data_IF_232321210693
#
_entry.id   IF_232321210693
#
_cell.length_a   1.000
_cell.length_b   1.000
_cell.length_c   1.000
_cell.angle_alpha   90.00
_cell.angle_beta   90.00
_cell.angle_gamma   90.00
#
_symmetry.space_group_name_H-M   'P 1'
#
loop_
_entity.id
_entity.type
_entity.pdbx_description
1 polymer ?
#
# COMPACT_ATOMS: atom_id res chain seq x y z
N UNK A 1 0.82 -21.63 6.39
CA UNK A 1 0.51 -21.08 5.91
C UNK A 1 0.13 -20.96 4.08
N UNK A 2 -1.17 -20.56 3.71
CA UNK A 2 -1.25 -20.88 2.42
C UNK A 2 -1.31 -19.55 1.63
N UNK A 3 -1.41 -19.80 0.22
CA UNK A 3 -1.27 -18.98 -0.45
C UNK A 3 -1.97 -19.10 -1.55
N UNK A 4 -3.16 -18.44 -2.40
CA UNK A 4 -4.21 -18.88 -3.40
C UNK A 4 -4.44 -17.35 -3.97
N UNK A 5 -4.42 -17.67 -5.18
CA UNK A 5 -5.65 -16.30 -5.85
C UNK A 5 -6.57 -16.68 -5.95
N UNK A 6 -7.72 -15.97 -5.75
CA UNK A 6 -8.98 -15.75 -5.38
C UNK A 6 -10.08 -14.72 -6.41
N UNK A 7 -10.69 -15.11 -7.05
CA UNK A 7 -11.64 -13.91 -7.74
C UNK A 7 -12.79 -13.05 -6.14
N UNK A 8 -12.10 -11.34 -6.53
CA UNK A 8 -13.85 -10.60 -5.28
C UNK A 8 -14.29 -10.32 -6.73
N UNK A 9 -15.82 -9.44 -6.39
CA UNK A 9 -15.94 -8.74 -6.62
C UNK A 9 -16.30 -7.24 -5.83
N UNK A 10 -16.33 -6.33 -6.67
CA UNK A 10 -16.36 -4.79 -6.25
C UNK A 10 -17.77 -4.70 -6.14
N UNK A 11 -17.99 -3.50 -5.46
CA UNK A 11 -19.48 -3.08 -5.36
C UNK A 11 -20.06 -2.64 -6.62
N UNK A 12 -19.59 -2.66 -7.82
CA UNK A 12 -20.33 -2.49 -9.19
C UNK A 12 -20.58 -3.20 -10.09
N UNK A 13 -19.71 -4.59 -9.74
CA UNK A 13 -20.00 -5.91 -10.82
C UNK A 13 -18.64 -6.21 -10.93
N UNK A 14 -17.68 -5.08 -10.38
CA UNK A 14 -16.25 -5.65 -11.37
C UNK A 14 -15.68 -6.99 -10.85
N UNK A 15 -15.13 -8.09 -11.28
CA UNK A 15 -14.65 -8.97 -10.77
C UNK A 15 -13.28 -9.17 -11.49
N UNK A 16 -12.36 -9.30 -10.36
CA UNK A 16 -10.71 -9.52 -10.80
C UNK A 16 -9.86 -10.33 -9.71
N UNK A 17 -9.03 -10.82 -10.03
CA UNK A 17 -8.08 -11.66 -9.37
C UNK A 17 -7.46 -10.36 -8.23
N UNK A 18 -7.17 -11.72 -6.87
CA UNK A 18 -6.74 -11.39 -6.01
C UNK A 18 -6.12 -12.14 -5.42
N UNK A 19 -4.68 -11.87 -4.80
CA UNK A 19 -3.48 -12.68 -4.29
C UNK A 19 -3.54 -12.87 -3.14
N UNK A 20 -4.11 -13.63 -2.39
CA UNK A 20 -4.09 -14.08 -0.90
C UNK A 20 -3.50 -15.04 -0.09
N UNK A 21 -2.36 -14.36 0.76
CA UNK A 21 -1.25 -15.31 2.03
C UNK A 21 -2.32 -15.19 3.43
N UNK A 22 -2.34 -16.43 3.63
CA UNK A 22 -3.37 -16.69 5.11
C UNK A 22 -2.52 -17.67 6.19
N UNK A 23 -2.55 -16.95 7.37
CA UNK A 23 -1.20 -17.91 8.63
C UNK A 23 -1.99 -19.62 8.88
N UNK A 24 -1.59 -20.02 9.73
CA UNK A 24 -2.28 -21.53 9.77
C UNK A 24 -2.89 -21.42 10.81
N UNK A 25 -3.06 -20.46 11.83
CA UNK A 25 -3.79 -20.16 12.79
C UNK A 25 -5.20 -18.85 11.97
N UNK A 26 -5.57 -19.11 13.37
CA UNK A 26 -7.09 -17.81 12.94
C UNK A 26 -6.03 -16.61 13.22
N UNK A 27 -6.77 -15.69 11.69
CA UNK A 27 -6.01 -14.51 11.98
C UNK A 27 -6.27 -13.29 12.38
N UNK A 28 -5.16 -12.54 13.07
CA UNK A 28 -5.12 -11.14 14.03
C UNK A 28 -6.52 -10.46 13.22
N UNK A 29 -6.32 -10.05 11.96
CA UNK A 29 -6.97 -8.79 11.04
C UNK A 29 -6.47 -9.86 9.84
N UNK A 30 -7.60 -8.92 8.69
CA UNK A 30 -6.96 -9.03 7.50
C UNK A 30 -6.22 -7.56 6.77
N UNK A 31 -5.25 -7.45 6.06
CA UNK A 31 -5.03 -6.54 5.47
C UNK A 31 -4.95 -6.45 3.88
N UNK A 32 -5.54 -5.44 3.71
CA UNK A 32 -5.53 -4.95 2.30
C UNK A 32 -3.64 -4.78 1.55
N UNK A 33 -3.53 -5.53 0.85
CA UNK A 33 -1.86 -4.67 0.08
C UNK A 33 -2.03 -4.24 -1.26
N UNK A 34 -1.90 -2.44 -0.73
CA UNK A 34 -1.77 -1.96 -2.27
C UNK A 34 -0.19 -1.63 -3.10
N UNK A 35 -0.31 -2.15 -4.05
CA UNK A 35 0.66 -2.36 -5.21
C UNK A 35 1.63 -1.11 -5.62
N UNK A 36 2.37 -1.28 -6.13
CA UNK A 36 2.41 -0.33 -6.76
C UNK A 36 2.87 0.08 -8.35
N UNK A 37 3.32 0.54 -9.03
CA UNK A 37 2.94 0.88 -10.47
C UNK A 37 3.66 -0.23 -10.84
N UNK A 38 3.88 -1.05 -10.23
CA UNK A 38 4.46 -2.32 -11.30
C UNK A 38 3.23 -3.74 -11.62
N UNK A 39 2.26 -3.74 -10.76
CA UNK A 39 0.92 -4.85 -10.00
C UNK A 39 1.58 -5.71 -9.35
N UNK A 40 0.91 -6.86 -9.10
CA UNK A 40 1.23 -7.82 -8.28
C UNK A 40 2.58 -8.96 -8.30
N UNK A 41 3.73 -7.96 -8.39
CA UNK A 41 4.93 -8.67 -8.68
C UNK A 41 5.66 -9.93 -7.24
N UNK A 42 6.62 -10.25 -7.69
CA UNK A 42 6.69 -11.72 -6.99
C UNK A 42 7.43 -11.03 -5.52
N UNK A 43 7.78 -9.28 -5.16
CA UNK A 43 7.99 -8.70 -4.64
C UNK A 43 6.72 -8.43 -3.52
N UNK A 44 5.73 -8.04 -3.87
CA UNK A 44 4.33 -7.98 -3.39
C UNK A 44 3.52 -9.05 -2.51
N UNK A 45 4.01 -10.24 -3.68
CA UNK A 45 3.16 -11.63 -3.07
C UNK A 45 4.79 -12.05 -1.86
N UNK A 46 5.88 -11.31 -2.00
CA UNK A 46 6.76 -12.03 -1.09
C UNK A 46 6.26 -10.85 0.46
N UNK A 47 6.16 -9.58 0.42
CA UNK A 47 5.04 -8.98 1.47
C UNK A 47 4.15 -9.30 2.16
N UNK A 48 3.03 -10.20 1.10
CA UNK A 48 1.54 -11.08 1.77
C UNK A 48 2.26 -11.87 2.49
N UNK A 49 3.30 -12.73 2.09
CA UNK A 49 3.65 -13.77 2.93
C UNK A 49 4.47 -13.32 4.12
N UNK A 50 4.77 -12.41 4.00
CA UNK A 50 6.22 -11.81 5.24
C UNK A 50 4.73 -11.46 6.29
N UNK A 51 3.59 -10.39 6.14
CA UNK A 51 2.47 -10.18 7.04
C UNK A 51 1.67 -11.27 7.39
N UNK A 52 1.98 -12.46 6.47
CA UNK A 52 0.83 -13.25 7.31
C UNK A 52 1.88 -14.46 7.93
N UNK A 53 3.18 -14.61 7.90
CA UNK A 53 3.73 -14.96 9.14
C UNK A 53 3.84 -14.25 10.50
N UNK A 54 3.04 -13.14 10.35
CA UNK A 54 2.61 -12.09 12.09
C UNK A 54 1.26 -12.39 11.97
N UNK A 55 0.78 -13.29 11.44
CA UNK A 55 -0.66 -13.73 11.83
C UNK A 55 -1.69 -12.66 11.12
N UNK A 56 -1.18 -12.24 10.19
CA UNK A 56 -2.42 -11.14 9.51
C UNK A 56 -2.96 -12.31 8.08
N UNK A 57 -4.15 -11.94 7.84
CA UNK A 57 -4.53 -12.55 6.65
C UNK A 57 -4.52 -11.55 5.76
N UNK A 58 -3.83 -11.88 4.30
CA UNK A 58 -3.19 -10.56 3.47
C UNK A 58 -4.05 -10.89 2.50
N UNK A 59 -4.05 -9.91 1.34
CA UNK A 59 -4.91 -9.51 -0.09
C UNK A 59 -4.68 -8.85 -0.41
N UNK A 60 -3.88 -9.22 -2.15
CA UNK A 60 -3.60 -8.21 -3.23
C UNK A 60 -4.20 -8.08 -4.29
N UNK A 61 -5.35 -7.16 -4.37
CA UNK A 61 -5.89 -7.28 -5.26
C UNK A 61 -5.29 -6.55 -6.44
N UNK A 62 -5.90 -7.35 -7.90
CA UNK A 62 -5.03 -7.02 -9.04
C UNK A 62 -5.70 -5.53 -9.65
N UNK A 63 -5.21 -4.24 -9.30
CA UNK A 63 -6.20 -2.66 -9.00
C UNK A 63 -5.70 -2.57 -10.75
N UNK A 64 -5.05 -3.25 -11.42
CA UNK A 64 -4.58 -2.74 -13.29
C UNK A 64 -5.84 -3.14 -13.77
N UNK A 65 -6.45 -4.28 -13.39
CA UNK A 65 -7.62 -5.09 -13.94
C UNK A 65 -8.54 -4.55 -14.93
N UNK A 66 -8.89 -3.45 -14.12
CA UNK A 66 -9.88 -2.46 -15.02
C UNK A 66 -9.36 -1.43 -16.49
N UNK A 67 -7.90 -1.98 -16.68
CA UNK A 67 -7.16 -1.42 -17.11
C UNK A 67 -6.48 -2.46 -18.45
N UNK A 68 -5.72 -3.53 -17.30
CA UNK A 68 -4.92 -4.39 -18.06
C UNK A 68 -5.03 -5.74 -17.43
N UNK A 69 -5.72 -6.44 -17.48
CA UNK A 69 -5.92 -7.99 -16.88
C UNK A 69 -4.63 -8.47 -16.79
N UNK A 70 -4.26 -9.18 -15.72
CA UNK A 70 -3.16 -10.03 -15.17
C UNK A 70 -1.91 -8.98 -15.69
N UNK A 71 -1.87 -7.49 -15.41
CA UNK A 71 -0.28 -6.71 -15.60
C UNK A 71 0.49 -6.52 -14.44
N UNK A 72 1.63 -7.89 -15.05
CA UNK A 72 3.34 -7.41 -14.18
C UNK A 72 3.83 -6.65 -14.90
N UNK A 73 4.47 -5.68 -14.18
CA UNK A 73 5.48 -4.88 -15.22
C UNK A 73 6.66 -5.03 -14.51
N UNK A 74 7.77 -4.94 -15.41
CA UNK A 74 9.08 -4.98 -15.49
C UNK A 74 9.15 -4.03 -14.59
N UNK A 75 10.42 -4.05 -13.65
CA UNK A 75 10.90 -2.47 -12.67
C UNK A 75 11.89 -2.15 -13.66
N UNK A 76 11.99 -2.09 -15.20
CA UNK A 76 13.07 -1.73 -16.08
C UNK A 76 11.98 -1.16 -16.80
N UNK A 77 11.23 -1.09 -16.58
CA UNK A 77 9.99 -0.51 -17.86
C UNK A 77 8.45 0.18 -16.81
N UNK A 78 9.45 1.19 -15.83
CA UNK A 78 8.13 2.05 -14.78
C UNK A 78 7.83 2.89 -16.18
N UNK A 79 7.89 3.35 -17.03
CA UNK A 79 6.99 4.45 -17.84
C UNK A 79 5.99 3.44 -18.18
N UNK A 80 5.63 2.42 -18.93
CA UNK A 80 4.34 1.29 -18.71
C UNK A 80 3.20 1.22 -17.47
N UNK A 81 3.74 1.17 -16.52
CA UNK A 81 3.77 0.95 -15.41
C UNK A 81 2.57 2.33 -15.03
N UNK A 82 3.59 3.60 -15.09
CA UNK A 82 2.93 4.75 -14.93
C UNK A 82 1.55 5.42 -16.00
N UNK A 83 1.95 4.71 -17.38
CA UNK A 83 0.35 4.77 -18.49
C UNK A 83 -0.35 4.07 -17.85
N UNK A 84 -0.16 2.58 -17.30
CA UNK A 84 -1.42 2.47 -16.58
C UNK A 84 -2.27 2.74 -15.74
N UNK A 85 -1.51 3.21 -14.75
CA UNK A 85 -1.55 3.52 -13.45
C UNK A 85 -2.51 5.20 -13.37
N UNK A 86 -2.36 5.76 -14.97
CA UNK A 86 -2.85 7.31 -15.02
C UNK A 86 -4.18 6.98 -15.64
N UNK A 87 -4.36 5.95 -16.01
CA UNK A 87 -6.02 5.45 -16.45
C UNK A 87 -7.16 4.62 -15.28
N UNK A 88 -6.40 4.06 -14.23
CA UNK A 88 -7.07 3.69 -13.12
C UNK A 88 -7.90 5.08 -12.57
N UNK A 89 -9.24 5.03 -12.40
CA UNK A 89 -9.89 6.37 -12.03
C UNK A 89 -10.18 5.85 -10.12
N UNK A 90 -9.90 7.25 -9.60
CA UNK A 90 -9.53 6.58 -8.11
C UNK A 90 -11.10 5.82 -7.18
N UNK A 91 -12.10 6.63 -7.42
CA UNK A 91 -12.99 5.60 -6.80
C UNK A 91 -13.27 4.52 -7.21
N UNK A 92 -13.11 4.41 -8.70
CA UNK A 92 -13.19 2.67 -9.07
C UNK A 92 -11.80 1.70 -8.26
N UNK A 93 -10.84 2.29 -8.18
CA UNK A 93 -9.56 1.36 -7.18
C UNK A 93 -9.92 1.68 -6.08
N UNK A 94 -10.92 2.48 -5.05
CA UNK A 94 -11.23 2.23 -3.68
C UNK A 94 -12.50 1.02 -3.24
N UNK A 95 -13.17 1.10 -5.02
CA UNK A 95 -14.20 0.12 -4.81
C UNK A 95 -13.53 -1.31 -4.71
N UNK A 96 -12.65 -1.62 -5.50
CA UNK A 96 -11.43 -2.92 -5.45
C UNK A 96 -10.53 -2.58 -4.75
N UNK A 97 -10.16 -1.97 -3.60
CA UNK A 97 -9.41 -2.06 -2.00
C UNK A 97 -11.22 -2.35 -1.36
N UNK A 98 -11.92 -2.00 -1.10
CA UNK A 98 -12.98 -2.24 -0.29
C UNK A 98 -13.93 -3.75 -0.51
N UNK A 99 -13.53 -4.52 -1.75
CA UNK A 99 -13.63 -5.60 -2.17
C UNK A 99 -12.88 -7.11 -1.27
N UNK A 100 -11.56 -6.15 -0.95
CA UNK A 100 -10.59 -6.85 0.00
C UNK A 100 -11.09 -7.26 1.27
N UNK A 101 -12.48 -6.41 1.69
CA UNK A 101 -12.77 -6.89 3.05
C UNK A 101 -11.99 -6.35 4.07
N UNK A 102 -11.16 -5.83 3.95
CA UNK A 102 -9.90 -5.17 5.18
C UNK A 102 -9.93 -4.62 5.94
N UNK A 103 -9.43 -4.89 7.21
CA UNK A 103 -9.45 -3.74 8.36
C UNK A 103 -8.45 -2.55 8.11
N UNK A 104 -8.04 -3.23 7.86
CA UNK A 104 -6.16 -2.61 7.66
C UNK A 104 -5.49 -2.68 5.37
N UNK A 105 -5.15 -1.30 5.80
CA UNK A 105 -4.98 -1.18 4.59
C UNK A 105 -2.96 -0.90 4.75
N UNK A 106 -2.56 -1.50 3.78
CA UNK A 106 -1.13 -0.75 3.71
C UNK A 106 -0.52 -0.81 2.05
N UNK A 107 -0.36 0.57 2.10
CA UNK A 107 0.22 0.51 0.22
C UNK A 107 1.47 1.55 0.17
N UNK A 108 2.33 0.98 -1.18
CA UNK A 108 3.41 0.84 -1.31
C UNK A 108 3.45 2.03 -2.77
N UNK A 109 3.90 2.80 -2.49
CA UNK A 109 4.72 3.72 -3.84
C UNK A 109 3.25 4.86 -4.41
N UNK A 110 2.70 4.41 -5.50
CA UNK A 110 1.20 4.51 -6.10
C UNK A 110 0.08 4.27 -5.21
N UNK A 111 0.40 2.91 -4.96
CA UNK A 111 -0.48 2.39 -3.39
C UNK A 111 -0.73 3.27 -2.25
N UNK A 112 0.51 3.54 -1.92
CA UNK A 112 0.48 4.86 -0.83
C UNK A 112 -0.40 5.59 -0.79
N UNK A 113 -0.62 6.38 -2.08
CA UNK A 113 -1.92 7.39 -2.17
C UNK A 113 -2.87 6.98 -1.88
N UNK A 114 -2.88 5.22 -1.97
CA UNK A 114 -4.35 4.92 -2.09
C UNK A 114 -4.83 4.30 -0.52
N UNK A 115 -3.80 4.13 -0.28
CA UNK A 115 -3.33 3.84 1.65
C UNK A 115 -3.98 5.15 2.40
N UNK A 116 -3.97 6.13 1.74
CA UNK A 116 -4.33 7.69 2.52
C UNK A 116 -5.97 7.82 2.12
N UNK A 117 -6.18 7.82 0.24
CA UNK A 117 -6.80 7.74 0.19
C UNK A 117 -8.43 6.90 0.82
N UNK A 118 -8.21 5.49 1.05
CA UNK A 118 -8.64 4.80 1.49
C UNK A 118 -9.12 4.97 3.31
N UNK A 119 -8.07 5.59 3.88
CA UNK A 119 -8.31 5.99 5.47
C UNK A 119 -9.20 6.91 5.29
N UNK A 120 -9.50 7.68 3.54
CA UNK A 120 -10.26 9.17 3.96
C UNK A 120 -12.01 8.92 3.69
N UNK A 121 -12.02 7.72 2.55
CA UNK A 121 -13.39 6.94 2.13
C UNK A 121 -13.71 5.93 2.48
N UNK A 122 -13.15 4.78 3.30
CA UNK A 122 -13.29 3.24 3.24
C UNK A 122 -13.59 3.33 4.76
N UNK A 123 -14.30 2.17 5.53
CA UNK A 123 -14.64 1.34 6.19
C UNK A 123 -13.39 0.62 6.65
N UNK A 124 -11.95 0.86 7.07
CA UNK A 124 -11.06 0.45 8.09
C UNK A 124 -10.63 1.15 8.67
N UNK A 125 -9.93 0.37 9.79
CA UNK A 125 -9.54 0.49 10.90
C UNK A 125 -7.99 1.39 10.88
N UNK A 126 -7.34 1.02 10.21
CA UNK A 126 -5.83 1.72 10.24
C UNK A 126 -5.29 1.79 8.63
N UNK A 127 -4.38 2.77 8.48
CA UNK A 127 -3.71 2.65 6.76
C UNK A 127 -2.00 2.99 6.85
N UNK A 128 -1.68 2.32 6.34
CA UNK A 128 0.34 2.96 6.49
C UNK A 128 0.64 2.86 4.76
N UNK A 129 1.02 4.10 4.44
CA UNK A 129 1.10 4.85 3.35
C UNK A 129 2.79 4.64 3.19
N UNK A 130 3.40 3.92 2.51
CA UNK A 130 5.03 3.88 1.92
C UNK A 130 5.07 4.55 0.95
N UNK A 131 5.73 5.73 0.91
CA UNK A 131 6.28 6.78 0.12
C UNK A 131 5.30 7.03 -0.91
N UNK A 132 4.28 6.90 -0.33
CA UNK A 132 3.31 7.54 -1.39
C UNK A 132 2.81 8.95 -2.26
N UNK A 133 3.52 8.83 -3.60
CA UNK A 133 3.75 9.82 -4.18
C UNK A 133 2.88 11.14 -4.36
N UNK A 134 1.70 10.83 -4.66
CA UNK A 134 0.86 12.02 -4.30
C UNK A 134 -0.54 12.12 -3.45
N UNK A 135 -0.11 11.76 -2.41
CA UNK A 135 -0.83 11.94 -1.07
C UNK A 135 -0.81 14.04 -0.75
N UNK A 136 -0.01 14.77 -1.53
CA UNK A 136 -0.21 15.88 -0.83
C UNK A 136 -1.30 16.30 -1.79
N UNK A 137 -1.41 15.75 -3.15
CA UNK A 137 -2.76 16.09 -3.69
C UNK A 137 -4.55 16.07 -3.54
N UNK A 138 -3.81 15.16 -2.56
CA UNK A 138 -5.08 14.80 -2.06
C UNK A 138 -5.72 15.64 -0.25
N UNK A 139 -4.74 15.86 -0.18
CA UNK A 139 -4.98 16.56 1.63
C UNK A 139 -6.39 17.39 1.63
N UNK A 140 -7.23 17.95 0.69
CA UNK A 140 -8.32 18.31 0.66
C UNK A 140 -9.70 17.29 1.42
N UNK A 141 -8.79 16.03 1.68
CA UNK A 141 -10.22 15.17 1.98
C UNK A 141 -9.84 15.30 3.55
N UNK A 142 -11.12 14.69 4.21
CA UNK A 142 -10.80 14.33 5.71
C UNK A 142 -10.33 13.15 5.78
N UNK A 143 -9.69 13.07 7.05
CA UNK A 143 -8.87 12.02 7.64
C UNK A 143 -9.57 10.95 8.90
N UNK A 144 -10.44 9.88 8.85
CA UNK A 144 -11.29 9.29 9.52
C UNK A 144 -10.69 7.98 10.52
N UNK A 145 -9.34 7.80 9.67
CA UNK A 145 -8.86 6.80 10.21
C UNK A 145 -7.31 6.51 11.20
N UNK A 146 -6.59 6.58 12.38
CA UNK A 146 -5.25 6.90 12.19
C UNK A 146 -4.31 6.19 11.15
N UNK A 147 -3.51 7.09 10.34
CA UNK A 147 -2.47 6.38 9.62
C UNK A 147 -0.79 6.98 9.67
N UNK A 148 -0.29 5.70 9.49
CA UNK A 148 1.15 6.05 9.00
C UNK A 148 2.10 6.41 7.99
N UNK A 149 2.68 7.59 8.10
CA UNK A 149 3.29 7.82 6.47
C UNK A 149 4.96 7.44 7.02
N UNK A 150 5.33 6.49 5.84
CA UNK A 150 7.26 6.68 5.70
C UNK A 150 7.25 7.20 4.51
N UNK A 151 8.46 7.96 4.51
CA UNK A 151 9.00 8.34 3.18
C UNK A 151 10.66 8.50 3.26
N UNK A 152 11.72 8.24 2.28
CA UNK A 152 12.11 8.87 1.89
C UNK A 152 13.03 9.96 2.14
N UNK A 153 14.42 10.59 2.90
CA UNK A 153 14.67 11.49 2.82
C UNK A 153 14.88 12.26 1.02
N UNK A 154 16.01 11.04 0.53
CA UNK A 154 16.45 11.37 -0.50
C UNK A 154 15.46 11.07 -1.98
N UNK A 155 14.20 11.45 -1.62
CA UNK A 155 12.98 11.14 -2.65
C UNK A 155 12.60 12.06 -3.84
N UNK A 156 13.18 11.60 -5.02
CA UNK A 156 13.02 12.33 -6.08
C UNK A 156 11.73 12.28 -6.47
N UNK A 157 10.19 12.25 -6.07
CA UNK A 157 9.24 12.12 -6.41
C UNK A 157 8.79 13.17 -5.16
N UNK A 158 8.87 13.06 -3.78
CA UNK A 158 8.12 13.58 -3.19
C UNK A 158 9.40 14.68 -2.48
N UNK A 159 8.97 16.12 -2.41
CA UNK A 159 9.95 16.92 -2.02
C UNK A 159 9.68 16.99 -0.92
N UNK A 160 10.55 17.77 0.40
CA UNK A 160 10.61 17.95 1.35
C UNK A 160 9.53 18.97 1.80
N UNK A 161 8.91 19.94 0.91
CA UNK A 161 7.99 20.76 0.97
C UNK A 161 6.57 19.82 1.39
N UNK A 162 6.61 18.80 0.04
CA UNK A 162 5.33 18.12 0.53
C UNK A 162 5.42 17.30 1.73
N UNK A 163 6.24 16.89 2.12
CA UNK A 163 5.76 16.06 2.79
C UNK A 163 5.74 17.25 4.72
N UNK A 164 6.37 18.15 4.43
CA UNK A 164 5.70 19.12 5.65
C UNK A 164 4.40 19.83 5.25
N UNK A 165 4.19 19.54 4.28
CA UNK A 165 2.64 19.79 3.94
C UNK A 165 1.73 18.61 4.51
N UNK A 166 1.68 17.51 4.56
CA UNK A 166 1.15 16.46 4.54
C UNK A 166 1.31 16.26 6.56
N UNK A 167 2.53 16.66 6.78
CA UNK A 167 2.61 16.93 8.37
C UNK A 167 1.42 17.54 9.01
N UNK A 168 1.75 18.95 8.04
CA UNK A 168 0.85 19.85 8.39
C UNK A 168 -0.79 19.70 8.76
N UNK A 169 -1.02 19.05 7.20
CA UNK A 169 -2.64 18.53 7.30
C UNK A 169 -3.00 17.39 8.42
N UNK A 170 -1.96 16.67 8.60
CA UNK A 170 -2.17 15.47 9.46
C UNK A 170 -1.18 15.60 10.81
N UNK A 171 -1.28 16.65 11.90
CA UNK A 171 -0.15 16.85 12.71
C UNK A 171 -0.22 15.80 13.82
N UNK A 172 -1.42 15.32 14.13
CA UNK A 172 -1.30 13.60 14.89
C UNK A 172 -1.13 12.67 14.37
N UNK A 173 -1.04 12.52 12.73
CA UNK A 173 -0.50 11.19 12.11
C UNK A 173 1.09 11.18 12.89
N UNK A 174 1.55 9.85 12.45
CA UNK A 174 3.19 9.56 12.67
C UNK A 174 3.53 9.64 10.99
N UNK A 175 4.44 10.15 11.58
CA UNK A 175 5.35 10.30 9.75
C UNK A 175 6.58 10.72 10.18
N UNK A 176 7.41 9.42 9.32
CA UNK A 176 8.59 9.20 9.32
C UNK A 176 9.62 9.49 8.21
N UNK A 177 10.59 9.79 7.95
CA UNK A 177 11.73 10.30 7.29
C UNK A 177 12.55 9.39 7.68
N UNK A 178 13.19 9.12 6.79
CA UNK A 178 14.41 7.99 6.54
C UNK A 178 15.62 8.47 6.09
N UNK A 179 16.78 8.54 6.57
CA UNK A 179 18.06 8.98 5.80
C UNK A 179 18.54 8.43 5.16
N UNK A 180 19.37 9.14 4.05
CA UNK A 180 20.07 8.23 2.90
C UNK A 180 18.96 7.18 1.85
N UNK A 181 17.65 7.39 2.14
CA UNK A 181 17.14 6.63 1.62
C UNK A 181 16.23 7.52 0.36
N UNK A 182 16.25 6.62 -0.72
CA UNK A 182 15.55 7.60 -1.85
C UNK A 182 13.69 6.78 -2.24
N UNK A 183 13.45 6.97 -3.27
CA UNK A 183 11.75 5.91 -3.45
C UNK A 183 11.89 4.52 -3.21
N UNK A 184 11.03 3.65 -2.97
CA UNK A 184 11.09 2.23 -2.84
C UNK A 184 12.09 1.47 -2.35
N UNK A 185 12.95 2.40 -1.38
CA UNK A 185 13.69 2.04 -0.53
C UNK A 185 13.54 0.45 0.68
N UNK A 186 12.08 -0.05 0.55
CA UNK A 186 11.64 -1.17 1.34
C UNK A 186 11.45 -2.10 0.07
N UNK A 187 11.95 -2.48 -0.92
CA UNK A 187 11.73 -3.12 -1.73
C UNK A 187 12.75 -3.78 -2.68
N UNK A 188 13.01 -4.80 -2.01
CA UNK A 188 14.42 -5.65 -2.20
C UNK A 188 14.75 -6.14 -3.33
N UNK A 189 13.69 -5.51 -4.13
CA UNK A 189 14.02 -6.04 -5.81
C UNK A 189 14.92 -4.82 -6.66
N UNK A 190 14.54 -4.08 -5.66
CA UNK A 190 14.66 -2.36 -6.25
C UNK A 190 16.46 -1.62 -5.93
N UNK A 191 17.16 -1.52 -6.99
CA UNK A 191 18.60 -0.34 -6.38
C UNK A 191 18.34 0.76 -5.53
N UNK A 192 17.00 0.94 -5.23
CA UNK A 192 17.14 2.15 -3.54
C UNK A 192 16.99 1.13 -2.44
N UNK A 193 16.57 -0.29 -2.54
CA UNK A 193 17.08 -0.77 -1.09
C UNK A 193 17.81 -0.58 0.10
N UNK A 194 17.33 -0.50 1.09
CA UNK A 194 18.18 0.20 2.42
C UNK A 194 17.50 -1.35 3.40
N UNK A 195 18.50 -2.17 3.65
CA UNK A 195 18.26 -3.16 4.73
C UNK A 195 17.82 -2.75 5.90
N UNK A 196 18.69 -1.33 6.39
CA UNK A 196 18.23 -0.94 7.69
C UNK A 196 17.38 -0.05 7.55
N UNK A 197 16.45 0.62 6.47
CA UNK A 197 15.78 1.46 6.83
C UNK A 197 14.28 0.81 6.68
N UNK A 198 14.62 -0.57 5.67
CA UNK A 198 13.38 -1.54 5.70
C UNK A 198 13.00 -1.85 6.77
N UNK A 199 14.04 -2.82 7.31
CA UNK A 199 13.61 -3.35 8.90
C UNK A 199 13.03 -2.61 9.84
N UNK A 200 13.44 -1.28 9.97
CA UNK A 200 13.01 -0.18 10.80
C UNK A 200 12.04 0.32 10.22
N UNK A 201 11.44 0.55 9.36
CA UNK A 201 9.54 0.57 8.89
C UNK A 201 9.20 -0.15 8.53
N UNK A 202 9.60 -1.89 8.62
CA UNK A 202 8.47 -2.92 9.13
C UNK A 202 8.07 -2.74 10.34
N UNK A 203 8.72 -2.82 11.13
CA UNK A 203 9.22 -2.72 12.68
C UNK A 203 8.17 -2.05 13.24
N UNK A 204 8.11 -0.58 13.23
CA UNK A 204 7.43 0.39 13.13
C UNK A 204 5.74 0.54 12.68
N UNK A 205 6.05 -0.68 11.30
CA UNK A 205 4.79 -0.66 10.53
C UNK A 205 3.62 -1.64 11.58
N UNK A 206 4.74 -2.82 11.86
CA UNK A 206 3.44 -4.11 12.69
C UNK A 206 3.35 -3.42 13.64
N UNK A 207 4.35 -2.69 14.96
CA UNK A 207 4.10 -2.13 15.88
C UNK A 207 2.78 -1.26 15.83
N UNK A 208 2.52 -0.08 14.61
CA UNK A 208 1.56 0.38 14.72
C UNK A 208 0.42 -0.53 14.11
N UNK A 209 -0.20 -1.59 13.19
CA UNK A 209 -1.18 -2.59 12.84
C UNK A 209 -1.58 -3.53 14.43
N UNK A 210 -0.36 -3.87 15.33
CA UNK A 210 -1.04 -4.32 16.25
C UNK A 210 -1.33 -3.17 17.63
N UNK A 211 -1.42 -2.07 17.66
CA UNK A 211 -1.39 -1.16 18.47
C UNK A 211 -3.04 -0.57 18.01
N UNK A 212 -3.49 -0.45 16.31
CA UNK A 212 -4.59 -0.43 16.32
C UNK A 212 -6.18 -1.72 15.66
N UNK A 213 -5.31 -2.55 15.92
CA UNK A 213 -5.88 -3.65 14.62
C UNK A 213 -6.44 -5.14 15.89
N UNK A 214 -5.50 -5.03 16.95
CA UNK A 214 -5.76 -6.07 18.38
C UNK A 214 -6.16 -5.49 19.23
#
# INVERSE_FOLDING_TARGET
MTKKIIQLTASDGHRFASFVAAPKCKPIATLVLIHEIFGVTPHMQSLAVRYASYAFKTIIPVLFDRVQADAVISYSAPDRGRAIAQQCQPALVLEDIDAGSGVGVVGYCWGGTFAYLAACNLNINAAVSYYGTRVVENLQHNLYVPIQFHFGFDHQLISADDIAKIQQAHPRQKLWVYQHTGHAFACEDRPSYKLESSQLVEQRTLNFLFETLC
#
